data_IF_620505628335
#
_entry.id   IF_620505628335
#
_cell.length_a   1.000
_cell.length_b   1.000
_cell.length_c   1.000
_cell.angle_alpha   90.00
_cell.angle_beta   90.00
_cell.angle_gamma   90.00
#
_symmetry.space_group_name_H-M   'P 1'
#
loop_
_entity.id
_entity.type
_entity.pdbx_description
1 polymer ?
#
# COMPACT_ATOMS: atom_id res chain seq x y z
N UNK A 1 39.65 27.19 -12.93
CA UNK A 1 39.25 27.80 -13.86
C UNK A 1 37.45 27.29 -13.67
N UNK A 2 36.61 27.75 -14.26
CA UNK A 2 35.18 27.33 -14.07
C UNK A 2 34.83 25.97 -15.34
N UNK A 3 34.38 25.23 -14.82
CA UNK A 3 33.82 24.03 -15.68
C UNK A 3 33.13 24.78 -16.96
N UNK A 4 33.03 24.52 -18.02
CA UNK A 4 32.53 24.90 -18.85
C UNK A 4 31.51 23.52 -19.82
N UNK A 5 30.44 23.59 -20.07
CA UNK A 5 29.63 22.46 -21.00
C UNK A 5 29.92 22.95 -22.20
N UNK A 6 29.75 22.17 -23.27
CA UNK A 6 29.28 22.07 -24.75
C UNK A 6 29.87 23.86 -24.84
N UNK A 7 30.75 24.19 -24.88
CA UNK A 7 31.48 25.81 -24.61
C UNK A 7 30.38 26.62 -24.93
N UNK A 8 29.66 26.51 -24.20
CA UNK A 8 28.18 27.31 -23.86
C UNK A 8 27.76 27.52 -22.38
N UNK A 9 28.14 26.52 -21.50
CA UNK A 9 27.69 26.95 -20.31
C UNK A 9 28.16 26.56 -19.22
N UNK A 10 28.69 27.96 -18.61
CA UNK A 10 29.71 27.99 -17.94
C UNK A 10 29.24 27.87 -16.36
N UNK A 11 29.72 27.17 -15.78
CA UNK A 11 28.91 26.35 -14.25
C UNK A 11 29.63 27.31 -13.26
N UNK A 12 28.71 27.79 -12.23
CA UNK A 12 28.85 28.97 -11.44
C UNK A 12 28.65 28.18 -10.21
N UNK A 13 28.18 28.21 -8.89
CA UNK A 13 27.95 27.97 -7.62
C UNK A 13 26.85 26.38 -7.62
N UNK A 14 27.31 25.55 -6.45
CA UNK A 14 26.32 24.59 -6.40
C UNK A 14 25.36 24.94 -5.85
N UNK A 15 24.42 24.89 -6.46
CA UNK A 15 22.52 25.01 -5.98
C UNK A 15 21.78 23.72 -5.37
N UNK A 16 22.49 22.48 -5.64
CA UNK A 16 21.59 21.64 -4.71
C UNK A 16 22.49 20.17 -5.28
N UNK A 17 22.59 19.56 -4.08
CA UNK A 17 23.37 17.93 -4.56
C UNK A 17 22.26 16.78 -4.13
N UNK A 18 22.02 16.25 -5.20
CA UNK A 18 20.93 15.11 -4.66
C UNK A 18 21.29 13.37 -5.17
N UNK A 19 21.01 12.37 -4.70
CA UNK A 19 21.82 11.05 -4.76
C UNK A 19 22.34 10.81 -6.51
N UNK A 20 21.36 11.11 -7.16
CA UNK A 20 21.79 11.21 -8.85
C UNK A 20 22.59 11.95 -9.44
N UNK A 21 22.45 13.47 -9.41
CA UNK A 21 22.78 14.38 -9.86
C UNK A 21 23.30 15.19 -9.35
N UNK A 22 23.74 16.29 -9.30
CA UNK A 22 24.48 17.93 -8.84
C UNK A 22 23.74 18.94 -9.70
N UNK A 23 23.50 20.03 -9.28
CA UNK A 23 22.46 21.12 -9.99
C UNK A 23 23.36 22.31 -9.37
N UNK A 24 24.21 22.74 -10.68
CA UNK A 24 24.97 24.58 -10.58
C UNK A 24 23.84 25.52 -11.34
N UNK A 25 23.83 26.42 -10.60
CA UNK A 25 23.31 27.73 -11.38
C UNK A 25 24.65 27.91 -12.40
N UNK A 26 24.16 28.29 -13.78
CA UNK A 26 25.28 28.74 -14.57
C UNK A 26 24.70 30.00 -15.57
N UNK A 27 25.69 29.78 -16.51
CA UNK A 27 25.44 31.19 -17.59
C UNK A 27 25.44 30.71 -19.03
N UNK A 28 24.16 30.64 -19.56
CA UNK A 28 24.17 30.32 -21.05
C UNK A 28 24.90 31.46 -22.03
N UNK A 29 25.99 31.62 -22.13
CA UNK A 29 26.97 32.43 -22.83
C UNK A 29 26.35 32.70 -24.22
N UNK A 30 25.59 31.96 -25.47
CA UNK A 30 25.18 32.12 -26.31
C UNK A 30 23.72 32.83 -26.15
N UNK A 31 23.08 32.79 -25.32
CA UNK A 31 21.91 33.68 -24.86
C UNK A 31 21.76 34.62 -24.06
N UNK A 32 23.25 34.99 -23.41
CA UNK A 32 23.60 35.82 -22.30
C UNK A 32 22.05 35.76 -21.12
N UNK A 33 21.93 34.93 -20.44
CA UNK A 33 20.63 34.45 -19.29
C UNK A 33 21.51 33.25 -18.52
N UNK A 34 20.91 33.80 -17.23
CA UNK A 34 21.16 32.57 -16.08
C UNK A 34 20.58 31.00 -16.03
N UNK A 35 21.12 29.87 -15.72
CA UNK A 35 20.08 28.75 -15.93
C UNK A 35 20.54 27.88 -15.09
N UNK A 36 19.92 26.83 -14.85
CA UNK A 36 20.24 25.66 -13.80
C UNK A 36 20.66 24.57 -14.87
N UNK A 37 21.71 24.05 -13.99
CA UNK A 37 22.33 22.72 -14.89
C UNK A 37 22.46 21.90 -14.04
N UNK A 38 21.64 20.52 -14.22
CA UNK A 38 21.58 19.31 -13.65
C UNK A 38 22.60 18.71 -14.36
N UNK A 39 23.64 18.06 -13.08
CA UNK A 39 24.54 17.26 -14.20
C UNK A 39 24.98 15.78 -13.47
N UNK A 40 24.65 14.93 -14.07
CA UNK A 40 25.13 13.32 -13.37
C UNK A 40 26.53 12.87 -12.75
N UNK A 41 26.19 12.17 -11.57
CA UNK A 41 27.52 12.54 -11.01
C UNK A 41 28.10 11.84 -11.24
N UNK A 42 29.84 11.66 -11.70
CA UNK A 42 30.44 10.98 -12.14
C UNK A 42 30.87 9.09 -11.72
N UNK A 43 30.29 9.55 -10.51
CA UNK A 43 30.66 7.62 -9.94
C UNK A 43 29.37 6.77 -10.71
N UNK A 44 28.32 7.67 -11.26
CA UNK A 44 27.03 6.61 -11.55
C UNK A 44 27.15 7.31 -13.30
N UNK A 45 27.64 7.81 -13.95
CA UNK A 45 27.71 8.52 -15.00
C UNK A 45 28.74 6.89 -16.05
N UNK A 46 29.05 6.38 -15.28
CA UNK A 46 29.28 4.86 -16.43
C UNK A 46 28.66 3.45 -15.82
N UNK A 47 27.27 3.53 -15.33
CA UNK A 47 26.15 2.53 -15.17
C UNK A 47 25.18 3.10 -16.22
N UNK A 48 25.05 2.29 -17.73
CA UNK A 48 23.77 2.56 -19.02
C UNK A 48 22.72 2.70 -18.09
N UNK A 49 21.80 2.05 -16.85
CA UNK A 49 20.67 2.38 -16.39
C UNK A 49 20.50 3.87 -15.44
N UNK A 50 21.60 4.33 -14.93
CA UNK A 50 21.51 5.46 -14.96
C UNK A 50 21.41 6.31 -15.80
N UNK A 51 22.40 6.52 -16.99
CA UNK A 51 22.25 7.18 -17.67
C UNK A 51 21.03 7.29 -19.14
N UNK A 52 20.16 6.31 -19.17
CA UNK A 52 19.42 6.10 -19.65
C UNK A 52 18.06 6.77 -18.87
N UNK A 53 18.22 6.67 -17.58
CA UNK A 53 17.19 7.45 -16.81
C UNK A 53 17.01 8.65 -16.95
N UNK A 54 18.46 9.26 -16.79
CA UNK A 54 18.66 10.23 -16.48
C UNK A 54 18.51 11.00 -18.14
N UNK A 55 18.34 10.42 -19.43
CA UNK A 55 17.99 10.97 -20.84
C UNK A 55 16.92 10.99 -21.04
N UNK A 56 15.86 10.05 -20.76
CA UNK A 56 14.77 10.07 -20.42
C UNK A 56 13.86 10.84 -19.66
N UNK A 57 14.20 11.78 -18.49
CA UNK A 57 14.32 12.76 -17.75
C UNK A 57 13.87 13.68 -18.11
N UNK A 58 14.78 14.35 -19.17
CA UNK A 58 15.31 15.00 -20.14
C UNK A 58 14.19 15.39 -21.11
N UNK A 59 14.09 13.92 -22.11
CA UNK A 59 13.16 14.11 -22.97
C UNK A 59 11.48 14.17 -22.40
N UNK A 60 10.98 13.77 -21.63
CA UNK A 60 9.83 13.92 -20.91
C UNK A 60 9.24 15.35 -20.87
N UNK A 61 10.42 15.86 -19.61
CA UNK A 61 10.85 16.98 -19.41
C UNK A 61 10.47 18.47 -20.51
N UNK A 62 11.48 17.97 -21.60
CA UNK A 62 11.54 19.31 -22.84
C UNK A 62 10.42 19.10 -23.66
N UNK A 63 9.19 18.28 -23.72
CA UNK A 63 7.91 18.50 -24.17
C UNK A 63 6.91 19.19 -23.69
N UNK A 64 7.26 19.62 -22.33
CA UNK A 64 6.40 20.42 -21.39
C UNK A 64 6.53 22.09 -21.36
N UNK A 65 5.59 22.77 -21.27
CA UNK A 65 5.71 24.23 -21.46
C UNK A 65 4.45 25.05 -20.80
N UNK A 66 4.95 24.92 -19.38
CA UNK A 66 3.70 25.83 -18.38
C UNK A 66 4.39 26.22 -17.46
N UNK A 67 3.49 27.48 -16.79
CA UNK A 67 4.12 28.08 -15.82
C UNK A 67 4.25 27.42 -14.69
N UNK A 68 3.92 26.67 -14.01
CA UNK A 68 4.03 25.55 -12.98
C UNK A 68 5.13 24.80 -13.28
N UNK A 69 5.58 24.52 -14.24
CA UNK A 69 6.83 23.70 -14.67
C UNK A 69 7.99 24.04 -14.83
N UNK A 70 9.07 23.28 -14.43
CA UNK A 70 10.37 23.94 -14.59
C UNK A 70 10.77 23.64 -15.81
N UNK A 71 11.19 24.59 -16.90
CA UNK A 71 11.04 24.40 -18.37
C UNK A 71 12.92 23.93 -18.34
N UNK A 72 12.76 22.68 -19.17
CA UNK A 72 13.61 22.32 -19.95
C UNK A 72 14.09 22.92 -20.93
N UNK A 73 15.40 23.35 -20.97
CA UNK A 73 16.30 24.47 -22.45
C UNK A 73 17.09 23.13 -23.03
N UNK A 74 17.85 22.51 -22.97
CA UNK A 74 18.70 22.06 -24.05
C UNK A 74 19.16 20.31 -22.45
N UNK A 75 20.10 19.41 -23.20
CA UNK A 75 20.49 18.60 -22.72
C UNK A 75 21.60 17.66 -23.36
N UNK A 76 23.09 17.09 -23.01
CA UNK A 76 23.37 17.04 -23.62
C UNK A 76 24.65 15.76 -23.07
N UNK A 77 26.07 15.54 -23.11
CA UNK A 77 27.04 15.28 -23.01
C UNK A 77 28.58 15.27 -22.80
N UNK A 78 28.87 15.48 -21.87
CA UNK A 78 30.13 16.01 -21.94
C UNK A 78 31.45 15.77 -21.16
N UNK A 79 32.48 15.07 -21.45
CA UNK A 79 33.26 13.93 -21.00
C UNK A 79 32.74 13.27 -20.13
N UNK A 80 31.77 12.03 -20.95
CA UNK A 80 31.45 10.98 -20.08
C UNK A 80 30.40 11.62 -18.96
N UNK A 81 29.84 12.82 -18.95
CA UNK A 81 28.90 12.98 -18.00
C UNK A 81 27.61 13.53 -18.43
N UNK A 82 26.31 12.88 -18.39
CA UNK A 82 25.37 13.35 -18.94
C UNK A 82 25.04 15.18 -17.97
N UNK A 83 24.60 15.96 -19.20
CA UNK A 83 23.46 17.32 -18.18
C UNK A 83 22.35 17.44 -18.54
N UNK A 84 21.58 18.18 -17.99
CA UNK A 84 20.01 18.70 -18.57
C UNK A 84 20.74 20.23 -18.17
N UNK A 85 19.57 21.24 -19.02
CA UNK A 85 20.02 22.62 -18.53
C UNK A 85 18.28 22.66 -18.46
N UNK A 86 18.40 23.72 -17.65
CA UNK A 86 16.77 23.93 -17.21
C UNK A 86 16.88 25.64 -16.46
N UNK A 87 15.44 26.06 -16.44
CA UNK A 87 15.79 27.24 -16.23
C UNK A 87 15.64 27.45 -14.36
N UNK A 88 16.57 28.56 -14.06
CA UNK A 88 17.11 28.75 -12.51
C UNK A 88 15.86 29.40 -12.15
N UNK A 89 15.15 28.73 -11.13
CA UNK A 89 13.99 29.21 -10.06
C UNK A 89 14.64 29.95 -9.15
N UNK A 90 14.17 30.91 -8.65
CA UNK A 90 14.55 31.34 -7.31
C UNK A 90 13.63 31.39 -6.68
N UNK A 91 13.46 30.81 -5.37
CA UNK A 91 12.84 30.66 -4.11
C UNK A 91 13.27 28.67 -3.18
N UNK A 92 12.24 28.79 -2.56
CA UNK A 92 13.05 27.52 -2.07
C UNK A 92 12.17 26.54 -2.49
N UNK A 93 12.69 25.01 -1.63
CA UNK A 93 11.92 23.87 -2.32
C UNK A 93 10.62 23.81 -0.83
N UNK A 94 9.34 23.38 -1.15
CA UNK A 94 8.69 22.74 -0.07
C UNK A 94 9.35 21.99 0.91
N UNK A 95 9.63 21.00 0.86
CA UNK A 95 10.66 20.55 1.93
C UNK A 95 11.29 21.68 2.90
N UNK A 96 11.83 22.61 2.16
CA UNK A 96 12.64 23.53 3.02
C UNK A 96 11.28 24.38 4.32
N UNK A 97 10.42 24.73 3.49
CA UNK A 97 9.34 25.49 4.30
C UNK A 97 8.69 24.12 4.83
N UNK A 98 8.47 22.71 5.02
CA UNK A 98 7.88 22.05 6.56
C UNK A 98 8.74 21.45 6.64
N UNK A 99 10.62 21.52 6.80
CA UNK A 99 11.60 20.95 7.87
C UNK A 99 10.78 21.31 9.09
N UNK A 100 10.91 20.37 9.95
CA UNK A 100 10.59 20.30 11.63
C UNK A 100 9.05 19.92 11.88
N UNK A 101 8.48 19.48 10.98
CA UNK A 101 7.12 19.27 11.23
C UNK A 101 6.10 20.87 11.01
N UNK A 102 6.84 21.38 10.36
CA UNK A 102 6.01 22.84 10.19
C UNK A 102 4.57 22.45 9.37
N UNK A 103 3.60 23.25 9.47
CA UNK A 103 2.31 22.95 9.10
C UNK A 103 2.25 24.28 7.86
N UNK A 104 1.15 24.46 7.06
CA UNK A 104 1.19 25.80 6.56
C UNK A 104 -0.35 26.14 6.71
N UNK A 105 -0.57 27.61 6.43
CA UNK A 105 -1.75 28.24 6.82
C UNK A 105 -2.68 27.36 5.42
N UNK A 106 -4.03 27.00 6.12
CA UNK A 106 -5.03 26.50 4.99
C UNK A 106 -5.00 26.92 3.37
N UNK A 107 -5.45 27.81 3.54
CA UNK A 107 -5.63 29.18 1.92
C UNK A 107 -3.98 28.60 1.54
N UNK A 108 -2.73 28.89 1.72
CA UNK A 108 -1.92 28.77 1.46
C UNK A 108 -1.09 27.58 1.03
N UNK A 109 -1.79 26.60 1.64
CA UNK A 109 -1.59 25.17 1.15
C UNK A 109 -2.28 24.79 -0.04
N UNK A 110 -3.68 25.03 0.02
CA UNK A 110 -4.65 24.94 -1.41
C UNK A 110 -3.82 25.76 -2.33
N UNK A 111 -3.23 26.82 -1.98
CA UNK A 111 -3.22 27.72 -3.47
C UNK A 111 -1.79 26.46 -3.88
N UNK A 112 -0.67 26.55 -2.99
CA UNK A 112 0.42 25.46 -3.62
C UNK A 112 -0.37 24.30 -4.53
N UNK A 113 -1.24 23.36 -3.51
CA UNK A 113 -1.58 22.17 -4.10
C UNK A 113 -2.48 22.65 -5.59
N UNK A 114 -3.32 23.97 -5.39
CA UNK A 114 -3.65 24.07 -6.83
C UNK A 114 -2.59 24.13 -8.11
N UNK A 115 -1.94 25.10 -8.05
CA UNK A 115 -0.72 25.11 -8.75
C UNK A 115 0.37 23.81 -9.43
N UNK A 116 0.34 22.90 -8.08
CA UNK A 116 0.78 21.31 -8.50
C UNK A 116 0.00 20.62 -9.27
N UNK A 117 -1.58 20.80 -9.24
CA UNK A 117 -2.20 20.57 -9.87
C UNK A 117 -3.06 20.90 -11.24
N UNK A 118 -2.25 21.75 -11.49
CA UNK A 118 -2.80 22.92 -13.00
C UNK A 118 -1.34 21.88 -13.42
N UNK A 119 -0.10 21.96 -13.19
CA UNK A 119 1.20 21.44 -13.53
C UNK A 119 0.59 19.89 -14.11
N UNK A 120 0.40 19.49 -13.21
CA UNK A 120 -0.08 17.68 -13.41
C UNK A 120 -1.17 17.76 -14.37
N UNK A 121 -2.31 18.51 -14.51
CA UNK A 121 -3.25 18.52 -14.92
C UNK A 121 -2.97 18.58 -16.68
N UNK A 122 -2.19 19.73 -17.06
CA UNK A 122 -1.21 20.06 -18.29
C UNK A 122 -0.52 18.65 -18.67
N UNK A 123 0.66 18.01 -17.89
CA UNK A 123 1.66 16.54 -17.64
C UNK A 123 1.04 15.93 -18.56
N UNK A 124 -0.41 15.14 -17.70
CA UNK A 124 -1.33 14.29 -18.13
C UNK A 124 -1.93 14.08 -19.35
N UNK A 125 -2.39 15.25 -19.34
CA UNK A 125 -3.00 15.46 -20.92
C UNK A 125 -1.82 15.38 -21.87
N UNK A 126 -0.87 16.09 -21.70
CA UNK A 126 0.40 15.44 -22.47
C UNK A 126 1.00 13.91 -22.28
N UNK A 127 0.49 13.22 -21.92
CA UNK A 127 1.03 11.50 -21.58
C UNK A 127 1.91 11.29 -21.17
N UNK A 128 2.32 12.75 -20.14
CA UNK A 128 3.39 12.85 -19.23
C UNK A 128 2.98 11.95 -17.29
N UNK A 129 2.79 11.31 -17.00
CA UNK A 129 2.93 11.03 -15.23
C UNK A 129 4.38 11.14 -15.14
N UNK A 130 4.21 12.43 -13.70
CA UNK A 130 5.19 12.62 -13.02
C UNK A 130 6.10 11.48 -11.97
N UNK A 131 5.11 11.02 -11.68
CA UNK A 131 5.79 9.40 -10.52
C UNK A 131 6.38 9.89 -9.39
N UNK A 132 6.43 10.56 -8.85
CA UNK A 132 7.64 11.51 -7.95
C UNK A 132 7.14 12.74 -7.07
N UNK A 133 5.86 12.91 -6.59
CA UNK A 133 5.36 14.08 -6.59
C UNK A 133 5.87 14.16 -5.15
N UNK A 134 6.84 15.20 -4.49
CA UNK A 134 7.32 15.37 -2.67
C UNK A 134 7.52 16.53 -2.91
N UNK A 135 7.68 16.58 -1.77
CA UNK A 135 8.24 18.76 -0.90
C UNK A 135 9.36 18.76 -1.67
N UNK A 136 10.39 17.88 -2.04
CA UNK A 136 11.86 18.18 -2.94
C UNK A 136 11.07 18.35 -4.38
N UNK A 137 10.53 18.38 -4.71
CA UNK A 137 9.83 18.57 -6.02
C UNK A 137 9.10 19.71 -6.78
N UNK A 138 8.78 20.31 -5.59
CA UNK A 138 8.15 21.77 -5.71
C UNK A 138 8.72 22.43 -5.28
N UNK A 139 9.05 23.85 -5.88
CA UNK A 139 9.58 25.24 -5.59
C UNK A 139 8.68 25.95 -5.69
N UNK A 140 8.73 26.51 -4.56
CA UNK A 140 8.04 28.37 -4.28
C UNK A 140 8.72 29.25 -4.84
N UNK A 141 8.32 30.25 -5.70
CA UNK A 141 8.90 31.54 -5.77
C UNK A 141 9.91 32.27 -5.20
N UNK A 142 10.19 33.81 -5.13
CA UNK A 142 10.15 34.82 -4.30
C UNK A 142 8.73 35.52 -4.55
N UNK A 143 8.19 35.34 -5.55
CA UNK A 143 6.84 35.82 -5.69
C UNK A 143 5.89 34.93 -5.47
N UNK A 144 5.86 33.82 -4.56
CA UNK A 144 4.97 32.87 -4.39
C UNK A 144 4.14 31.86 -5.42
N UNK A 145 5.06 31.69 -6.63
CA UNK A 145 4.20 31.18 -7.49
C UNK A 145 5.13 29.75 -7.69
N UNK A 146 4.19 28.37 -7.85
CA UNK A 146 4.46 27.43 -8.07
C UNK A 146 5.61 26.96 -8.95
N UNK A 147 6.35 25.63 -8.84
CA UNK A 147 7.21 25.34 -9.84
C UNK A 147 7.46 23.99 -9.11
N UNK A 148 6.72 22.90 -10.39
CA UNK A 148 7.36 21.16 -10.05
C UNK A 148 8.05 21.02 -11.12
N UNK A 149 8.96 20.51 -10.88
CA UNK A 149 10.58 20.27 -11.16
C UNK A 149 10.36 18.46 -11.06
N UNK A 150 11.77 18.31 -12.00
CA UNK A 150 12.20 16.49 -11.78
C UNK A 150 10.58 15.63 -12.19
N UNK A 151 10.29 15.65 -13.62
CA UNK A 151 9.56 14.66 -14.13
C UNK A 151 9.79 13.31 -14.14
N UNK A 152 9.84 12.51 -12.75
CA UNK A 152 10.20 11.05 -12.44
C UNK A 152 10.16 9.89 -13.55
N UNK A 153 10.75 9.89 -14.87
CA UNK A 153 10.71 8.70 -15.48
C UNK A 153 11.64 8.21 -15.06
N UNK A 154 12.26 8.40 -14.00
CA UNK A 154 13.12 6.93 -13.16
C UNK A 154 12.53 5.67 -12.79
N UNK A 155 11.41 5.83 -12.57
CA UNK A 155 10.51 3.92 -12.50
C UNK A 155 9.75 3.46 -13.33
N UNK A 156 10.39 3.15 -14.54
CA UNK A 156 9.81 2.82 -15.28
C UNK A 156 9.55 1.19 -15.27
N UNK A 157 8.20 0.42 -14.97
CA UNK A 157 8.12 -0.93 -15.00
C UNK A 157 8.05 -1.57 -16.08
N UNK A 158 9.18 -1.23 -17.05
CA UNK A 158 9.80 -2.06 -18.15
C UNK A 158 10.49 -3.40 -17.74
N UNK A 159 10.85 -3.61 -16.42
CA UNK A 159 11.81 -4.53 -16.44
C UNK A 159 11.06 -4.98 -14.63
N UNK A 160 10.05 -5.88 -14.63
CA UNK A 160 9.56 -6.50 -13.27
C UNK A 160 10.59 -6.91 -12.21
N UNK A 161 11.70 -7.51 -12.94
CA UNK A 161 12.79 -7.44 -12.50
C UNK A 161 13.36 -6.44 -11.37
N UNK A 162 13.22 -5.54 -11.66
CA UNK A 162 13.95 -3.92 -11.48
C UNK A 162 13.04 -3.45 -10.34
N UNK A 163 12.34 -4.34 -9.89
CA UNK A 163 11.55 -3.82 -8.31
C UNK A 163 12.26 -4.39 -7.31
N UNK A 164 12.13 -3.00 -6.69
CA UNK A 164 12.33 -2.79 -5.40
C UNK A 164 14.37 -3.19 -5.26
N UNK A 165 14.80 -3.28 -6.26
CA UNK A 165 16.44 -4.43 -5.52
C UNK A 165 17.45 -3.45 -5.50
N UNK A 166 17.31 -1.93 -6.07
CA UNK A 166 18.39 -1.23 -6.18
C UNK A 166 18.63 0.22 -5.76
N UNK A 167 17.74 0.85 -5.26
CA UNK A 167 18.59 2.43 -4.87
C UNK A 167 16.88 2.98 -3.80
N UNK A 168 16.66 2.33 -2.82
CA UNK A 168 15.94 2.58 -1.89
C UNK A 168 16.39 3.73 -0.68
N UNK A 169 17.57 3.79 -1.13
CA UNK A 169 18.20 5.00 -0.05
C UNK A 169 18.10 6.39 -0.13
N UNK A 170 16.50 6.22 -0.46
CA UNK A 170 16.18 7.83 -0.10
C UNK A 170 14.97 7.63 1.48
N UNK A 171 15.44 7.49 2.37
CA UNK A 171 14.31 7.29 3.67
C UNK A 171 13.42 8.39 3.49
N UNK A 172 13.09 9.45 2.69
CA UNK A 172 12.23 9.97 1.94
C UNK A 172 11.11 10.00 0.97
N UNK A 173 11.30 9.30 0.50
CA UNK A 173 11.03 8.71 -0.83
C UNK A 173 9.60 7.91 -0.45
N UNK A 174 9.69 6.97 0.09
CA UNK A 174 8.35 6.11 0.50
C UNK A 174 7.22 6.74 1.05
N UNK A 175 7.61 7.82 1.67
CA UNK A 175 6.13 8.89 2.34
C UNK A 175 4.47 9.30 1.17
N UNK A 176 5.17 9.22 0.33
CA UNK A 176 4.73 9.74 -0.88
C UNK A 176 4.48 8.83 -2.08
N UNK A 177 4.57 7.24 -1.94
CA UNK A 177 4.40 6.63 -2.67
C UNK A 177 2.55 5.56 -2.87
N UNK A 178 2.31 5.96 -3.96
CA UNK A 178 1.22 5.21 -4.09
C UNK A 178 1.21 3.70 -4.05
N UNK A 179 -0.28 3.12 -3.56
CA UNK A 179 -0.44 1.88 -3.21
C UNK A 179 0.28 1.05 -4.56
N UNK A 180 0.07 1.07 -5.83
CA UNK A 180 0.64 0.69 -7.29
C UNK A 180 1.50 0.84 -7.17
N UNK A 181 2.34 1.78 -7.05
CA UNK A 181 4.10 2.18 -7.11
C UNK A 181 4.49 1.09 -5.84
N UNK A 182 3.84 1.24 -4.60
CA UNK A 182 4.24 0.19 -3.49
C UNK A 182 4.46 -0.94 -3.68
N UNK A 183 3.29 -1.70 -4.73
CA UNK A 183 2.98 -3.04 -5.28
C UNK A 183 3.82 -3.47 -6.72
N UNK A 184 4.59 -2.49 -7.21
CA UNK A 184 5.27 -2.95 -8.41
C UNK A 184 4.46 -2.74 -9.47
N UNK A 185 3.10 -2.42 -9.50
CA UNK A 185 1.86 -2.08 -10.81
C UNK A 185 2.63 -0.74 -11.04
N UNK A 186 1.45 -0.72 -12.68
CA UNK A 186 1.97 0.41 -13.16
C UNK A 186 1.29 1.85 -12.56
N UNK A 187 2.26 2.71 -12.52
CA UNK A 187 1.89 3.73 -12.23
C UNK A 187 1.07 4.60 -13.18
N UNK A 188 -0.55 5.07 -13.18
CA UNK A 188 -0.97 6.21 -14.14
C UNK A 188 -0.76 7.21 -13.22
N UNK A 189 -1.38 8.39 -13.76
CA UNK A 189 -1.96 9.92 -13.34
C UNK A 189 -2.65 9.99 -12.14
N UNK A 190 -3.30 8.97 -11.83
CA UNK A 190 -3.86 8.64 -10.63
C UNK A 190 -2.91 8.20 -9.06
N UNK A 191 -1.57 8.39 -9.74
CA UNK A 191 -0.73 7.59 -8.68
C UNK A 191 -0.20 9.52 -7.95
N UNK A 192 -0.28 10.17 -9.22
CA UNK A 192 0.50 11.28 -8.94
C UNK A 192 -0.82 12.36 -8.05
N UNK A 193 -2.18 12.14 -7.69
CA UNK A 193 -3.15 12.04 -7.47
C UNK A 193 -3.19 12.19 -5.60
N UNK A 194 -2.71 10.76 -5.98
CA UNK A 194 -2.28 9.89 -4.72
C UNK A 194 -1.33 11.04 -3.76
N UNK A 195 -0.39 11.01 -4.37
CA UNK A 195 1.01 11.48 -3.97
C UNK A 195 0.85 13.11 -3.42
N UNK A 196 -0.05 13.77 -4.03
CA UNK A 196 -0.76 14.72 -3.96
C UNK A 196 -1.57 15.26 -2.79
N UNK A 197 -2.44 14.17 -2.72
CA UNK A 197 -3.23 13.71 -1.21
C UNK A 197 -2.07 13.83 0.09
N UNK A 198 -0.97 12.86 -0.28
CA UNK A 198 -0.20 12.87 0.91
C UNK A 198 0.68 13.81 1.32
N UNK A 199 0.74 14.94 -0.01
CA UNK A 199 1.45 15.99 -0.02
C UNK A 199 0.56 17.14 0.89
N UNK A 200 -0.75 17.09 0.52
CA UNK A 200 -1.36 17.91 1.44
C UNK A 200 -1.89 17.87 2.63
N UNK A 201 -1.99 16.67 3.00
CA UNK A 201 -2.02 16.12 4.34
C UNK A 201 -0.40 16.38 5.09
N UNK A 202 0.13 16.28 4.60
CA UNK A 202 1.76 16.84 5.19
C UNK A 202 2.02 18.44 5.30
N UNK A 203 1.92 19.28 4.51
CA UNK A 203 1.29 20.46 4.53
C UNK A 203 0.50 21.17 5.60
N UNK A 204 -1.11 20.38 5.80
CA UNK A 204 -1.91 20.94 6.66
C UNK A 204 -1.65 20.10 8.32
N UNK A 205 -0.92 19.20 8.53
CA UNK A 205 -0.72 18.08 9.85
C UNK A 205 0.63 18.24 10.54
N UNK A 206 1.55 18.45 9.23
CA UNK A 206 3.21 18.58 9.84
C UNK A 206 3.31 17.31 9.39
N UNK A 207 2.95 16.28 9.51
CA UNK A 207 3.33 15.08 8.98
C UNK A 207 2.55 14.12 8.30
N UNK A 208 3.45 13.38 7.52
CA UNK A 208 2.26 12.27 6.52
C UNK A 208 1.72 11.18 7.08
N UNK A 209 0.62 11.12 5.86
CA UNK A 209 -0.58 10.36 6.52
C UNK A 209 -0.68 9.31 6.79
N UNK A 210 0.97 8.44 6.66
CA UNK A 210 1.29 7.24 7.10
C UNK A 210 2.60 7.32 7.55
N UNK A 211 3.38 6.52 8.96
CA UNK A 211 4.27 6.82 9.79
C UNK A 211 4.94 5.36 9.99
N UNK A 212 6.54 5.51 9.61
CA UNK A 212 7.15 3.92 9.89
C UNK A 212 8.33 4.19 10.04
N UNK A 213 8.83 3.20 10.59
CA UNK A 213 10.28 2.80 11.23
C UNK A 213 11.07 2.62 10.03
N UNK A 214 10.81 2.18 8.94
CA UNK A 214 11.42 1.53 7.93
C UNK A 214 10.57 2.13 6.26
N UNK A 215 11.28 2.23 5.39
CA UNK A 215 10.39 3.05 4.47
C UNK A 215 9.75 1.21 3.65
N UNK A 216 9.97 -0.12 4.38
CA UNK A 216 8.69 -0.53 3.63
C UNK A 216 7.89 -0.83 4.58
N UNK A 217 7.77 -0.56 5.95
CA UNK A 217 6.38 -0.27 6.79
C UNK A 217 5.39 0.63 6.34
N UNK A 218 6.03 2.10 5.79
CA UNK A 218 5.39 2.83 5.43
C UNK A 218 4.52 2.23 4.27
N UNK A 219 5.68 1.99 3.46
CA UNK A 219 5.01 1.15 1.65
C UNK A 219 3.82 0.37 2.05
N UNK A 220 3.43 -0.89 2.91
CA UNK A 220 2.88 -1.54 3.63
C UNK A 220 1.91 -0.98 4.29
N UNK A 221 1.70 0.49 4.97
CA UNK A 221 0.82 1.19 5.43
C UNK A 221 0.06 1.64 4.29
N UNK A 222 0.72 2.31 2.87
CA UNK A 222 0.25 2.71 1.71
C UNK A 222 -0.59 1.55 0.99
N UNK A 223 -0.10 0.45 0.98
CA UNK A 223 -1.17 -0.72 0.45
C UNK A 223 -2.39 -0.92 1.72
N UNK A 224 -2.42 -0.87 2.86
CA UNK A 224 -2.97 -2.02 3.33
C UNK A 224 -3.95 -0.75 4.74
N UNK A 225 -3.10 0.71 4.65
CA UNK A 225 -3.70 0.97 6.02
C UNK A 225 -4.89 2.06 5.67
N UNK A 226 -5.97 2.74 6.27
CA UNK A 226 -6.59 4.03 5.53
C UNK A 226 -6.10 5.22 6.40
N UNK A 227 -6.13 5.78 5.64
CA UNK A 227 -5.39 7.37 5.98
C UNK A 227 -6.16 7.87 7.47
N UNK A 228 -5.84 8.41 8.36
CA UNK A 228 -6.27 9.23 9.24
C UNK A 228 -7.25 10.52 8.51
N UNK A 229 -8.29 11.00 9.03
CA UNK A 229 -8.94 12.50 8.97
C UNK A 229 -7.36 13.11 9.55
N UNK A 230 -7.38 14.15 8.63
CA UNK A 230 -6.68 14.89 8.78
C UNK A 230 -7.37 15.93 10.06
N UNK A 231 -8.37 16.60 9.94
CA UNK A 231 -8.78 17.10 11.29
C UNK A 231 -9.13 16.43 12.63
N UNK A 232 -8.34 15.61 12.61
CA UNK A 232 -8.48 14.44 13.74
C UNK A 232 -6.67 14.92 14.44
N UNK A 233 -5.79 15.47 13.67
CA UNK A 233 -4.35 16.08 13.94
C UNK A 233 -4.89 17.54 13.85
N UNK A 234 -5.19 18.23 12.97
CA UNK A 234 -5.45 19.83 13.16
C UNK A 234 -7.04 19.52 13.10
N UNK A 235 -7.44 20.33 14.32
CA UNK A 235 -8.82 20.70 14.46
C UNK A 235 -8.94 22.10 13.80
N UNK A 236 -8.78 22.44 13.17
CA UNK A 236 -8.87 24.22 12.12
C UNK A 236 -9.64 23.66 11.23
N UNK A 237 -9.22 22.37 10.62
CA UNK A 237 -9.34 21.74 8.88
C UNK A 237 -10.86 21.03 9.31
N UNK A 238 -11.72 22.15 7.78
CA UNK A 238 -13.14 21.68 7.58
C UNK A 238 -13.33 20.04 6.94
N UNK A 239 -14.36 19.92 7.28
CA UNK A 239 -14.74 18.50 6.52
C UNK A 239 -14.86 18.57 4.73
N UNK A 240 -14.69 19.71 4.36
CA UNK A 240 -13.99 19.82 2.70
C UNK A 240 -12.55 18.89 2.24
N UNK A 241 -11.77 19.43 3.31
CA UNK A 241 -10.51 19.02 3.55
C UNK A 241 -10.55 17.54 3.73
N UNK A 242 -11.34 17.09 4.97
CA UNK A 242 -11.39 14.87 4.84
C UNK A 242 -11.59 14.75 3.79
N UNK A 243 -12.87 15.09 2.98
CA UNK A 243 -13.56 14.73 1.93
C UNK A 243 -12.68 15.01 0.90
N UNK A 244 -11.89 15.94 0.62
CA UNK A 244 -11.11 15.93 -0.58
C UNK A 244 -9.42 15.00 -0.25
N UNK A 245 -8.81 14.84 0.85
CA UNK A 245 -8.10 13.64 1.25
C UNK A 245 -8.43 12.30 1.24
N UNK A 246 -9.78 12.22 1.96
CA UNK A 246 -10.03 10.86 2.03
C UNK A 246 -10.45 10.24 -0.07
N UNK A 247 -10.75 10.97 -0.57
CA UNK A 247 -10.99 10.32 -2.01
C UNK A 247 -9.17 10.26 -2.68
N UNK A 248 -8.37 11.42 -2.57
CA UNK A 248 -7.32 11.29 -2.92
C UNK A 248 -6.35 9.99 -2.81
N UNK A 249 -6.57 9.48 -1.33
CA UNK A 249 -6.23 8.34 -0.17
C UNK A 249 -6.78 7.50 -0.70
N UNK A 250 -7.39 6.92 -1.21
CA UNK A 250 -8.30 5.69 -1.90
C UNK A 250 -6.98 5.18 -2.15
N UNK A 251 -7.08 3.28 -1.76
CA UNK A 251 -6.35 2.15 -2.17
C UNK A 251 -6.26 2.15 -3.69
N UNK A 252 -7.78 1.73 -3.92
CA UNK A 252 -8.31 1.55 -5.96
C UNK A 252 -7.94 2.47 -6.28
N UNK A 253 -6.84 2.79 -7.39
CA UNK A 253 -7.03 4.16 -8.51
C UNK A 253 -8.39 4.21 -8.65
N UNK A 254 -9.41 3.54 -9.05
CA UNK A 254 -10.93 3.36 -9.52
C UNK A 254 -11.54 4.76 -8.65
N UNK A 255 -11.53 4.46 -7.37
CA UNK A 255 -12.27 5.41 -6.41
C UNK A 255 -11.81 6.66 -6.16
N UNK A 256 -10.49 6.90 -6.60
CA UNK A 256 -9.95 7.97 -6.49
C UNK A 256 -10.35 9.14 -7.40
N UNK A 257 -9.69 10.27 -7.04
CA UNK A 257 -10.41 11.63 -8.39
C UNK A 257 -9.57 10.70 -9.57
N UNK A 258 -10.20 10.51 -10.98
CA UNK A 258 -9.60 10.39 -11.85
C UNK A 258 -8.79 11.25 -12.83
N UNK A 259 -8.91 12.44 -12.74
CA UNK A 259 -7.46 13.49 -13.21
C UNK A 259 -7.73 14.42 -12.31
N UNK A 260 -6.43 14.99 -12.62
CA UNK A 260 -5.65 16.57 -11.63
C UNK A 260 -6.99 17.29 -11.70
N UNK A 261 -7.34 17.78 -13.15
CA UNK A 261 -8.85 18.59 -13.24
C UNK A 261 -9.52 18.91 -12.23
N UNK A 262 -10.03 17.59 -11.62
CA UNK A 262 -11.05 17.09 -11.37
C UNK A 262 -10.90 17.27 -9.64
N UNK A 263 -9.45 16.88 -9.09
CA UNK A 263 -9.33 17.04 -7.32
C UNK A 263 -8.88 18.95 -7.60
N UNK A 264 -8.44 19.63 -9.01
CA UNK A 264 -8.41 20.86 -8.86
C UNK A 264 -9.50 21.50 -8.41
N UNK A 265 -10.49 21.21 -9.61
CA UNK A 265 -12.25 21.81 -9.05
C UNK A 265 -12.51 21.75 -7.83
N UNK A 266 -12.28 20.29 -6.86
CA UNK A 266 -12.97 20.64 -5.55
C UNK A 266 -11.75 21.49 -4.62
N UNK A 267 -10.53 21.58 -4.99
CA UNK A 267 -9.91 22.70 -3.89
C UNK A 267 -10.32 23.84 -4.11
N UNK A 268 -10.08 24.39 -5.41
CA UNK A 268 -10.97 25.42 -5.85
C UNK A 268 -12.31 25.85 -5.34
N UNK A 269 -13.16 25.01 -5.18
CA UNK A 269 -14.14 25.12 -4.20
C UNK A 269 -14.04 25.00 -2.74
N UNK A 270 -13.29 24.73 -2.19
CA UNK A 270 -12.94 24.26 -0.73
C UNK A 270 -12.15 26.17 -0.70
N UNK A 271 -11.30 26.83 -1.09
CA UNK A 271 -10.57 27.92 -1.03
C UNK A 271 -11.97 29.09 -0.99
N UNK A 272 -13.28 28.59 -1.57
CA UNK A 272 -14.13 29.65 -1.60
C UNK A 272 -15.53 29.73 -0.36
N UNK A 273 -15.10 28.22 0.18
CA UNK A 273 -15.94 27.60 1.53
C UNK A 273 -17.19 26.73 0.69
N UNK A 274 -16.84 26.24 -0.32
CA UNK A 274 -18.42 25.97 -1.22
C UNK A 274 -18.21 24.39 -0.69
N UNK A 275 -18.71 23.57 -0.93
CA UNK A 275 -18.98 21.59 -0.47
C UNK A 275 -18.53 21.29 -1.82
N UNK A 276 -17.89 20.59 -1.67
CA UNK A 276 -17.01 19.83 -2.30
C UNK A 276 -17.83 18.50 -3.94
N UNK A 277 -17.29 18.21 -4.29
CA UNK A 277 -18.47 17.95 -5.12
C UNK A 277 -18.24 16.23 -5.14
N UNK A 278 -17.06 15.73 -4.48
CA UNK A 278 -16.81 14.26 -4.62
C UNK A 278 -17.53 13.74 -3.19
N UNK A 279 -18.29 12.66 -3.82
CA UNK A 279 -18.86 11.53 -2.83
C UNK A 279 -17.91 10.48 -1.92
N UNK A 280 -17.73 10.74 -0.75
CA UNK A 280 -17.12 9.31 -0.50
C UNK A 280 -17.62 8.19 -0.54
N UNK A 281 -17.42 7.16 -1.16
CA UNK A 281 -17.91 5.96 -0.88
C UNK A 281 -18.18 5.65 0.58
N UNK A 282 -19.10 5.91 0.95
CA UNK A 282 -19.02 5.01 2.31
C UNK A 282 -18.81 3.61 2.18
N UNK A 283 -17.48 3.44 2.77
CA UNK A 283 -16.84 1.58 2.64
C UNK A 283 -17.76 1.63 3.99
N UNK A 284 -19.15 0.85 3.81
CA UNK A 284 -19.69 0.06 4.52
C UNK A 284 -19.03 -1.05 5.04
N UNK A 285 -18.79 -1.35 6.72
CA UNK A 285 -18.55 -2.17 6.70
C UNK A 285 -18.64 -3.54 6.81
N UNK A 286 -18.29 -4.48 5.98
CA UNK A 286 -19.18 -5.78 5.32
C UNK A 286 -19.73 -6.38 6.55
N UNK A 287 -19.28 -6.41 8.20
CA UNK A 287 -19.81 -6.54 9.26
C UNK A 287 -21.25 -5.96 9.59
N UNK A 288 -21.34 -4.91 8.97
CA UNK A 288 -22.89 -4.47 9.10
C UNK A 288 -24.42 -5.24 8.58
N UNK A 289 -23.62 -5.87 7.17
CA UNK A 289 -24.39 -7.34 7.12
C UNK A 289 -24.80 -8.49 7.66
N UNK A 290 -23.66 -8.91 8.61
CA UNK A 290 -23.30 -9.77 9.82
C UNK A 290 -24.16 -9.62 11.01
N UNK A 291 -23.97 -8.12 11.43
CA UNK A 291 -24.84 -7.90 12.34
C UNK A 291 -26.36 -7.96 12.40
N UNK A 292 -26.84 -7.58 11.48
CA UNK A 292 -28.50 -7.44 11.14
C UNK A 292 -28.61 -8.86 10.66
N UNK A 293 -27.87 -9.74 10.45
CA UNK A 293 -28.03 -11.36 9.94
C UNK A 293 -28.22 -11.77 11.66
N UNK A 294 -27.32 -11.74 12.25
CA UNK A 294 -27.07 -12.39 13.61
C UNK A 294 -28.24 -12.07 14.04
N UNK A 295 -28.67 -10.96 14.46
CA UNK A 295 -29.73 -10.17 14.88
C UNK A 295 -31.11 -10.65 14.32
N UNK A 296 -31.39 -10.79 13.61
CA UNK A 296 -32.57 -11.72 12.86
C UNK A 296 -32.64 -12.94 13.08
N UNK A 297 -31.48 -13.62 13.49
CA UNK A 297 -30.92 -15.06 13.22
C UNK A 297 -31.83 -15.11 15.29
N UNK A 298 -30.73 -13.85 16.41
CA UNK A 298 -31.10 -14.25 17.49
C UNK A 298 -32.99 -14.20 17.54
N UNK A 299 -33.34 -12.68 17.10
CA UNK A 299 -34.84 -12.85 17.03
C UNK A 299 -35.81 -14.17 16.28
N UNK A 300 -35.16 -14.58 15.49
CA UNK A 300 -35.98 -15.76 14.95
C UNK A 300 -35.58 -16.92 16.17
N UNK A 301 -34.68 -17.28 16.73
CA UNK A 301 -34.73 -17.75 17.61
C UNK A 301 -35.21 -17.68 19.08
N UNK A 302 -35.47 -16.25 19.54
CA UNK A 302 -36.10 -15.89 20.32
C UNK A 302 -37.91 -16.35 20.36
N UNK A 303 -38.57 -15.69 19.14
CA UNK A 303 -39.43 -16.18 18.40
C UNK A 303 -39.41 -17.78 18.78
N UNK A 304 -39.07 -18.79 18.05
CA UNK A 304 -39.22 -20.07 18.42
C UNK A 304 -39.04 -20.65 19.58
N UNK A 305 -38.14 -19.75 20.48
CA UNK A 305 -38.52 -20.14 21.78
C UNK A 305 -39.38 -19.79 22.56
N UNK A 306 -40.21 -18.56 21.90
CA UNK A 306 -41.12 -18.17 22.68
C UNK A 306 -42.04 -18.64 21.92
N UNK A 307 -42.69 -19.27 20.85
CA UNK A 307 -43.81 -20.28 20.50
C UNK A 307 -43.89 -21.46 21.09
N UNK A 308 -42.51 -21.95 21.66
CA UNK A 308 -42.30 -23.43 21.68
C UNK A 308 -42.57 -23.68 23.44
N UNK A 309 -41.85 -22.34 24.11
CA UNK A 309 -42.93 -21.79 25.75
C UNK A 309 -44.56 -21.83 25.67
N UNK A 310 -44.60 -20.79 24.90
CA UNK A 310 -46.43 -20.27 24.39
C UNK A 310 -47.11 -21.60 24.63
N UNK A 311 -46.66 -22.76 23.74
CA UNK A 311 -47.54 -23.82 23.15
C UNK A 311 -47.37 -25.13 24.18
N UNK A 312 -46.91 -24.96 25.66
CA UNK A 312 -47.39 -25.88 26.85
C UNK A 312 -48.17 -25.51 27.67
N UNK A 313 -49.24 -25.10 27.19
CA UNK A 313 -50.65 -24.46 28.04
C UNK A 313 -51.78 -25.00 27.49
N UNK A 314 -51.14 -26.58 26.94
CA UNK A 314 -52.64 -27.12 27.02
C UNK A 314 -53.00 -28.14 28.35
N UNK A 315 -54.07 -28.93 28.46
CA UNK A 315 -54.35 -29.51 29.11
C UNK A 315 -53.56 -30.62 29.98
N UNK A 316 -53.68 -30.92 31.19
CA UNK A 316 -52.81 -32.18 31.82
C UNK A 316 -53.83 -33.59 31.27
N UNK A 317 -53.31 -34.31 30.15
CA UNK A 317 -54.02 -35.84 29.90
C UNK A 317 -53.21 -36.90 29.79
N UNK A 318 -53.33 -37.96 30.32
CA UNK A 318 -52.66 -39.08 30.07
C UNK A 318 -51.26 -39.67 29.78
N UNK A 319 -50.35 -39.93 30.64
CA UNK A 319 -49.19 -40.57 30.69
C UNK A 319 -49.39 -41.28 29.45
N UNK A 320 -48.39 -41.10 28.50
CA UNK A 320 -48.13 -41.47 26.64
C UNK A 320 -46.93 -42.45 27.63
N UNK A 321 -46.38 -43.68 27.39
CA UNK A 321 -45.16 -44.37 27.27
C UNK A 321 -44.31 -43.92 26.65
N UNK A 322 -43.07 -43.24 27.15
CA UNK A 322 -42.03 -42.71 26.79
C UNK A 322 -41.34 -43.86 26.04
N UNK A 323 -41.03 -43.60 24.41
CA UNK A 323 -40.18 -44.70 23.37
C UNK A 323 -39.01 -44.98 24.40
N UNK A 324 -38.87 -46.19 24.56
CA UNK A 324 -37.17 -46.44 25.10
C UNK A 324 -36.28 -46.24 23.70
N UNK A 325 -35.11 -45.98 24.22
CA UNK A 325 -34.41 -46.16 23.45
C UNK A 325 -34.44 -46.87 22.05
N UNK A 326 -34.71 -46.87 20.97
CA UNK A 326 -34.68 -47.89 19.76
C UNK A 326 -32.87 -48.47 20.05
N UNK A 327 -32.36 -49.53 20.57
CA UNK A 327 -31.11 -49.94 20.59
C UNK A 327 -30.40 -49.98 19.32
N UNK A 328 -29.79 -48.81 18.62
CA UNK A 328 -29.20 -49.24 17.44
C UNK A 328 -27.90 -49.85 17.83
N UNK A 329 -27.76 -51.06 16.74
CA UNK A 329 -26.22 -51.42 17.09
C UNK A 329 -25.39 -50.51 16.97
N UNK A 330 -24.55 -51.37 17.99
CA UNK A 330 -23.29 -50.17 18.12
C UNK A 330 -22.21 -50.12 16.54
N UNK A 331 -22.03 -49.25 16.24
CA UNK A 331 -20.92 -48.81 14.93
C UNK A 331 -20.28 -48.75 15.55
N UNK A 332 -18.90 -48.78 14.19
CA UNK A 332 -17.52 -47.95 14.28
C UNK A 332 -17.17 -46.57 13.77
N UNK A 333 -16.50 -45.84 14.27
CA UNK A 333 -16.04 -44.66 13.81
C UNK A 333 -15.28 -45.24 12.33
N UNK A 334 -15.35 -44.63 11.56
CA UNK A 334 -14.68 -45.08 10.00
C UNK A 334 -13.02 -44.68 10.66
N UNK A 335 -11.97 -45.04 10.36
CA UNK A 335 -10.71 -45.45 10.67
C UNK A 335 -9.84 -44.32 9.77
N UNK A 336 -10.75 -43.83 8.50
CA UNK A 336 -9.82 -43.33 6.75
C UNK A 336 -10.44 -41.52 7.15
N UNK A 337 -11.34 -41.26 7.94
CA UNK A 337 -11.70 -39.29 7.93
C UNK A 337 -10.59 -38.72 8.02
N UNK A 338 -9.32 -38.82 8.68
CA UNK A 338 -8.12 -37.86 8.88
C UNK A 338 -7.66 -37.77 7.46
N UNK A 339 -7.40 -36.64 7.21
CA UNK A 339 -6.89 -36.05 5.32
C UNK A 339 -8.04 -36.31 4.62
N UNK A 340 -9.31 -36.84 4.87
CA UNK A 340 -10.20 -36.65 3.91
C UNK A 340 -10.92 -34.75 3.88
N UNK A 341 -11.32 -35.08 2.61
CA UNK A 341 -12.18 -33.32 2.91
C UNK A 341 -13.28 -33.38 3.58
N UNK A 342 -13.91 -32.14 4.30
CA UNK A 342 -15.15 -32.13 5.17
C UNK A 342 -16.48 -33.04 4.65
N UNK A 343 -16.59 -32.52 2.96
CA UNK A 343 -17.19 -33.53 2.21
C UNK A 343 -16.94 -35.28 2.00
N UNK A 344 -16.39 -35.40 2.08
CA UNK A 344 -16.12 -37.03 1.79
C UNK A 344 -16.29 -37.40 3.27
N UNK A 345 -15.48 -37.07 4.05
CA UNK A 345 -15.46 -37.51 5.91
C UNK A 345 -17.04 -37.72 6.28
N UNK A 346 -18.36 -36.38 5.42
CA UNK A 346 -19.31 -36.51 6.17
C UNK A 346 -20.03 -37.45 5.37
N UNK A 347 -20.10 -37.80 4.27
CA UNK A 347 -20.26 -38.69 3.07
C UNK A 347 -19.89 -40.11 3.68
N UNK A 348 -18.87 -40.19 5.07
CA UNK A 348 -18.21 -41.55 5.16
C UNK A 348 -19.10 -42.04 6.73
N UNK A 349 -19.51 -41.13 7.52
CA UNK A 349 -20.15 -41.11 8.45
C UNK A 349 -21.38 -41.00 8.36
N UNK A 350 -22.12 -40.38 7.48
CA UNK A 350 -23.61 -41.24 7.11
C UNK A 350 -23.83 -42.17 6.60
N UNK A 351 -22.63 -42.87 5.77
CA UNK A 351 -22.96 -44.44 5.50
C UNK A 351 -22.63 -45.43 6.84
N UNK A 352 -21.95 -44.52 7.80
CA UNK A 352 -21.75 -45.80 8.98
C UNK A 352 -22.68 -45.37 10.01
N UNK A 353 -24.00 -44.76 9.67
CA UNK A 353 -24.96 -44.28 10.76
C UNK A 353 -24.49 -43.51 11.59
N UNK A 354 -23.47 -42.46 11.16
CA UNK A 354 -23.63 -41.70 12.43
C UNK A 354 -23.73 -39.93 12.18
N UNK A 355 -23.69 -39.40 12.93
CA UNK A 355 -24.18 -37.69 12.87
C UNK A 355 -22.92 -36.71 12.45
N UNK A 356 -23.18 -35.80 12.21
CA UNK A 356 -21.84 -34.88 11.77
C UNK A 356 -22.53 -33.82 13.25
N UNK A 357 -21.95 -33.22 14.04
CA UNK A 357 -22.69 -32.54 15.03
C UNK A 357 -21.95 -30.95 14.81
N UNK A 358 -21.10 -31.17 14.77
CA UNK A 358 -19.81 -29.72 14.90
C UNK A 358 -19.06 -30.13 14.12
N UNK A 359 -18.05 -28.79 13.62
CA UNK A 359 -16.61 -28.86 12.73
C UNK A 359 -16.44 -27.77 13.26
N UNK A 360 -14.51 -28.14 14.06
CA UNK A 360 -13.83 -27.30 14.75
C UNK A 360 -12.91 -26.48 13.89
N UNK A 361 -12.56 -25.54 12.76
CA UNK A 361 -11.77 -25.18 12.36
C UNK A 361 -10.15 -25.13 13.19
N UNK A 362 -9.09 -25.39 13.09
CA UNK A 362 -7.83 -25.24 13.71
C UNK A 362 -6.98 -24.84 12.82
N UNK A 363 -5.75 -23.86 13.35
CA UNK A 363 -4.91 -23.60 12.43
C UNK A 363 -3.88 -24.47 11.98
N UNK A 364 -3.52 -24.60 11.18
CA UNK A 364 -2.88 -26.06 9.83
C UNK A 364 -2.21 -25.85 8.80
N UNK A 365 -1.09 -26.43 8.66
CA UNK A 365 -0.18 -25.67 7.39
C UNK A 365 -0.95 -27.15 5.80
N UNK A 366 -2.58 -27.66 6.50
CA UNK A 366 -3.20 -28.27 5.13
C UNK A 366 -4.00 -27.49 4.61
N UNK A 367 -4.25 -28.06 4.13
CA UNK A 367 -5.56 -27.49 3.14
C UNK A 367 -6.91 -27.33 3.45
N UNK A 368 -7.48 -25.89 3.59
CA UNK A 368 -8.54 -25.75 3.93
C UNK A 368 -9.75 -26.36 4.02
N UNK A 369 -10.36 -27.00 4.83
CA UNK A 369 -11.62 -28.28 4.99
C UNK A 369 -11.23 -29.81 5.15
N UNK A 370 -9.45 -29.73 5.40
CA UNK A 370 -8.98 -31.33 5.34
C UNK A 370 -9.21 -31.53 6.90
N UNK A 371 -9.47 -33.07 7.04
CA UNK A 371 -10.40 -33.20 8.36
C UNK A 371 -8.70 -33.46 9.04
N UNK A 372 -8.59 -33.23 10.22
CA UNK A 372 -7.39 -33.31 10.79
C UNK A 372 -7.31 -34.01 12.49
N UNK A 373 -8.73 -34.25 12.86
CA UNK A 373 -9.34 -35.11 14.30
C UNK A 373 -10.26 -35.22 14.03
N UNK A 374 -10.56 -36.33 14.60
CA UNK A 374 -12.23 -36.94 14.97
C UNK A 374 -12.53 -37.00 16.09
N UNK A 375 -13.43 -37.36 17.01
CA UNK A 375 -14.13 -37.30 18.18
C UNK A 375 -15.91 -37.47 17.95
N UNK A 376 -15.54 -38.90 18.46
CA UNK A 376 -14.91 -39.93 19.44
C UNK A 376 -13.24 -40.67 18.65
N UNK A 377 -12.45 -40.82 18.55
CA UNK A 377 -11.18 -41.16 17.77
C UNK A 377 -11.63 -42.25 16.83
N UNK A 378 -11.17 -42.52 15.30
CA UNK A 378 -11.19 -43.14 14.35
C UNK A 378 -11.46 -44.66 15.08
N UNK A 379 -12.10 -45.42 14.56
CA UNK A 379 -12.24 -46.87 15.40
C UNK A 379 -12.85 -46.89 16.63
N UNK A 380 -13.49 -46.54 16.97
CA UNK A 380 -14.10 -46.26 18.35
C UNK A 380 -15.55 -47.31 18.26
N UNK A 381 -15.91 -47.94 19.02
CA UNK A 381 -17.34 -48.20 18.85
C UNK A 381 -18.12 -47.59 19.44
N UNK A 382 -19.40 -47.08 18.39
CA UNK A 382 -20.38 -45.82 19.53
C UNK A 382 -21.76 -46.84 18.98
N UNK A 383 -22.51 -45.82 20.21
CA UNK A 383 -24.21 -46.42 19.35
C UNK A 383 -24.23 -45.87 18.48
N UNK A 384 -25.25 -46.78 16.83
CA UNK A 384 -25.57 -45.92 16.11
C UNK A 384 -26.28 -45.09 15.85
N UNK A 385 -26.16 -43.71 15.39
CA UNK A 385 -27.00 -42.15 15.46
C UNK A 385 -25.94 -41.84 16.28
N UNK A 386 -24.49 -42.24 16.81
CA UNK A 386 -24.27 -41.11 17.63
C UNK A 386 -23.17 -40.07 17.06
N UNK A 387 -23.09 -38.37 17.92
CA UNK A 387 -22.48 -37.73 16.88
C UNK A 387 -21.19 -37.67 16.98
N UNK A 388 -20.20 -37.68 15.87
CA UNK A 388 -19.15 -37.14 16.29
C UNK A 388 -18.54 -35.55 15.18
N UNK A 389 -18.02 -35.23 16.09
CA UNK A 389 -17.04 -34.11 15.78
C UNK A 389 -16.00 -34.15 14.82
N UNK A 390 -15.66 -33.10 13.80
CA UNK A 390 -14.85 -33.01 13.40
C UNK A 390 -13.91 -31.57 13.19
N UNK A 391 -12.28 -31.84 13.80
CA UNK A 391 -11.73 -30.79 13.55
C UNK A 391 -10.65 -30.47 12.34
N UNK A 392 -11.38 -29.71 11.38
CA UNK A 392 -10.95 -29.36 10.31
C UNK A 392 -9.53 -28.22 10.02
N UNK A 393 -8.95 -28.44 8.82
CA UNK A 393 -7.86 -27.18 8.61
C UNK A 393 -8.77 -25.96 8.46
N UNK A 394 -8.10 -24.67 8.80
CA UNK A 394 -8.44 -23.54 8.53
C UNK A 394 -7.81 -23.10 7.52
N UNK A 395 -6.46 -23.37 7.16
CA UNK A 395 -5.90 -23.09 6.34
C UNK A 395 -5.11 -22.35 6.54
N UNK A 396 -5.12 -21.58 7.27
CA UNK A 396 -4.22 -20.86 8.30
C UNK A 396 -3.30 -21.30 8.86
N UNK A 397 -2.08 -20.65 9.17
CA UNK A 397 -0.68 -20.80 10.19
C UNK A 397 -0.55 -19.75 10.64
N UNK A 398 0.53 -19.72 11.62
CA UNK A 398 1.63 -18.59 12.20
C UNK A 398 2.20 -18.54 11.05
N UNK A 399 2.82 -17.10 11.13
CA UNK A 399 4.43 -16.62 10.48
C UNK A 399 5.36 -16.30 11.36
N UNK A 400 6.12 -17.85 11.06
CA UNK A 400 7.44 -18.11 12.23
C UNK A 400 8.22 -16.82 12.14
N UNK A 401 9.33 -16.48 13.43
CA UNK A 401 9.73 -15.60 13.32
C UNK A 401 11.00 -15.78 12.46
N UNK A 402 11.69 -15.17 11.85
CA UNK A 402 12.68 -14.68 10.43
C UNK A 402 13.66 -13.98 10.72
N UNK A 403 13.24 -12.89 11.52
CA UNK A 403 14.61 -12.02 11.72
C UNK A 403 15.30 -12.28 12.77
N UNK A 404 16.49 -12.19 12.13
CA UNK A 404 18.06 -12.71 12.25
C UNK A 404 18.87 -14.33 12.58
N UNK A 405 17.56 -14.43 11.58
CA UNK A 405 18.09 -16.48 10.53
C UNK A 405 18.69 -16.03 10.00
N UNK A 406 19.35 -17.15 9.34
CA UNK A 406 19.55 -17.01 7.75
C UNK A 406 18.65 -17.25 6.81
N UNK A 407 18.79 -16.35 5.54
CA UNK A 407 18.20 -17.07 4.40
C UNK A 407 17.49 -18.44 4.37
N UNK A 408 18.32 -19.67 4.30
CA UNK A 408 17.87 -21.10 4.00
C UNK A 408 16.77 -21.78 5.41
N UNK A 409 17.45 -21.10 6.68
CA UNK A 409 16.32 -21.29 7.70
C UNK A 409 15.37 -20.84 7.40
N UNK A 410 15.65 -19.27 6.99
CA UNK A 410 14.01 -18.86 7.01
C UNK A 410 13.24 -19.65 5.81
N UNK A 411 13.96 -19.85 4.71
CA UNK A 411 13.17 -20.72 3.71
C UNK A 411 12.80 -21.83 4.02
N UNK A 412 13.39 -23.10 4.59
CA UNK A 412 12.89 -24.16 5.62
C UNK A 412 11.63 -23.71 5.95
N UNK A 413 11.54 -22.92 7.59
CA UNK A 413 10.59 -22.57 8.00
C UNK A 413 8.84 -22.22 7.30
N UNK A 414 9.45 -21.23 6.35
CA UNK A 414 8.21 -20.82 5.13
C UNK A 414 7.88 -21.97 4.39
N UNK A 415 8.56 -22.80 4.21
CA UNK A 415 7.79 -24.44 3.23
C UNK A 415 7.51 -24.89 4.13
N UNK A 416 8.01 -25.48 5.20
CA UNK A 416 7.22 -26.09 6.48
C UNK A 416 5.93 -25.90 6.70
N UNK A 417 5.49 -24.49 6.95
CA UNK A 417 4.30 -23.67 6.71
C UNK A 417 3.71 -23.36 5.63
N UNK A 418 4.01 -24.25 4.24
CA UNK A 418 3.43 -23.50 3.21
C UNK A 418 3.14 -22.12 3.02
N UNK A 419 3.83 -21.85 3.08
CA UNK A 419 4.14 -20.37 2.92
C UNK A 419 5.34 -19.59 2.15
N UNK A 420 4.86 -18.43 1.09
CA UNK A 420 5.62 -18.42 0.06
C UNK A 420 6.90 -17.49 0.07
N UNK A 421 7.91 -17.64 0.12
CA UNK A 421 9.11 -16.76 0.40
C UNK A 421 9.20 -15.76 -0.76
N UNK A 422 9.22 -14.36 -0.24
CA UNK A 422 9.87 -13.11 -1.22
C UNK A 422 10.70 -12.52 -0.61
N UNK A 423 12.27 -12.75 -0.90
CA UNK A 423 12.66 -11.80 -0.52
C UNK A 423 13.29 -10.96 -1.34
N UNK A 424 13.99 -9.75 -0.34
CA UNK A 424 14.46 -8.42 -0.50
C UNK A 424 15.57 -8.44 0.14
N UNK A 425 16.32 -7.57 -0.58
CA UNK A 425 17.90 -7.32 0.02
C UNK A 425 17.86 -5.91 0.57
N UNK A 426 18.74 -5.62 1.39
CA UNK A 426 18.93 -4.46 2.10
C UNK A 426 20.09 -4.38 2.54
N UNK A 427 21.03 -3.29 2.33
CA UNK A 427 22.77 -3.10 3.46
C UNK A 427 22.40 -2.56 4.56
N UNK A 428 23.31 -3.96 5.39
CA UNK A 428 23.51 -3.06 7.03
C UNK A 428 25.02 -3.76 6.98
N UNK A 429 25.59 -3.03 7.55
CA UNK A 429 27.11 -3.58 7.62
C UNK A 429 27.62 -3.73 8.93
N UNK A 430 26.53 -3.81 9.71
CA UNK A 430 26.62 -4.71 10.99
C UNK A 430 25.84 -6.05 11.53
N UNK A 431 25.78 -6.65 10.06
CA UNK A 431 25.17 -8.06 10.42
C UNK A 431 25.70 -9.06 9.21
N UNK A 432 25.67 -9.88 9.54
CA UNK A 432 26.32 -10.99 8.46
C UNK A 432 25.67 -11.18 6.95
N UNK A 433 26.92 -11.04 5.70
CA UNK A 433 25.93 -11.97 5.10
C UNK A 433 24.67 -13.02 5.18
N UNK A 434 23.73 -12.64 4.05
CA UNK A 434 22.81 -13.67 4.42
C UNK A 434 21.97 -13.90 5.67
N UNK A 435 21.67 -12.52 6.26
CA UNK A 435 20.80 -12.09 7.46
C UNK A 435 19.45 -12.18 7.31
N UNK A 436 18.25 -12.56 7.80
CA UNK A 436 16.90 -11.80 7.18
C UNK A 436 17.01 -10.86 8.76
N UNK A 437 16.84 -9.52 8.26
CA UNK A 437 17.29 -8.11 9.09
C UNK A 437 15.33 -7.78 9.61
N UNK A 438 14.38 -8.10 8.56
CA UNK A 438 12.79 -7.73 9.05
C UNK A 438 12.21 -9.04 8.32
N UNK A 439 10.88 -8.79 8.34
CA UNK A 439 10.29 -9.66 7.93
C UNK A 439 8.22 -8.80 7.73
N UNK A 440 7.82 -9.49 7.27
CA UNK A 440 6.40 -8.82 6.64
C UNK A 440 5.37 -9.85 5.86
N UNK A 441 4.30 -10.78 6.66
CA UNK A 441 3.85 -10.17 7.80
C UNK A 441 4.83 -9.90 9.23
N UNK A 442 4.33 -9.51 10.57
CA UNK A 442 5.14 -9.65 11.75
C UNK A 442 5.25 -11.10 12.21
N UNK A 443 5.72 -11.76 13.06
CA UNK A 443 5.75 -12.76 13.44
C UNK A 443 4.56 -13.44 14.15
N UNK A 444 3.79 -14.27 14.08
CA UNK A 444 3.11 -14.82 15.40
C UNK A 444 1.64 -14.47 14.71
N UNK A 445 2.28 -13.43 13.82
CA UNK A 445 0.43 -13.18 12.79
C UNK A 445 0.03 -13.80 11.96
N UNK A 446 -1.81 -13.98 12.18
CA UNK A 446 -2.23 -15.20 11.08
C UNK A 446 -2.45 -14.89 9.55
N UNK A 447 -1.54 -16.08 8.57
CA UNK A 447 -1.74 -15.95 7.19
C UNK A 447 -1.95 -17.13 6.83
N UNK A 448 -2.83 -17.16 5.72
CA UNK A 448 -3.28 -18.29 4.68
C UNK A 448 -2.52 -19.15 4.28
N UNK A 449 -2.13 -20.34 4.45
CA UNK A 449 -1.16 -21.24 3.08
C UNK A 449 -1.35 -20.60 1.73
N UNK A 450 0.27 -20.77 1.55
CA UNK A 450 0.44 -20.16 -0.09
C UNK A 450 0.12 -18.63 -0.27
N UNK A 451 0.09 -17.78 1.05
CA UNK A 451 0.47 -16.34 1.03
C UNK A 451 1.61 -16.26 1.14
N UNK A 452 2.19 -15.01 0.39
CA UNK A 452 3.63 -14.48 0.54
C UNK A 452 4.15 -13.80 2.25
N UNK A 453 5.14 -14.38 2.12
CA UNK A 453 6.10 -13.56 3.57
C UNK A 453 7.15 -12.97 3.16
N UNK A 454 7.32 -11.72 3.09
CA UNK A 454 8.39 -11.40 2.83
C UNK A 454 9.56 -10.79 3.66
N UNK A 455 10.58 -11.40 3.38
CA UNK A 455 12.27 -11.11 3.96
C UNK A 455 12.87 -10.12 3.33
N UNK A 456 13.57 -9.21 4.08
CA UNK A 456 14.73 -8.19 3.89
C UNK A 456 16.06 -9.20 4.89
N UNK A 457 16.88 -9.70 3.42
CA UNK A 457 17.79 -10.10 3.46
C UNK A 457 18.95 -9.28 3.38
N UNK A 458 20.23 -9.43 4.41
CA UNK A 458 21.70 -8.61 4.05
C UNK A 458 22.57 -8.95 2.38
#
# INVERSE_FOLDING_TARGET
MAKTLANRYVLGELIGAGGMADVYAAEDRRLSRKVAVKLLRSDLARDPQFIARFKKEALSAAGLNHPSIVAVFDSGEEAGSSYIVMELVHGKTLREYLHGGKTLEVEHALEIIAGVLEALDYSHQNGIVHRDIKPGNIMITDKGEVKVMDFGIARVTDDPSATMTGTWNVVGTAQYLSPEQATGEIADERSDIYSVGCLLFEMLTGRTPFIGDTPVAIAYQHVSSIAPNASEINEDLDSNIDAILQVALQKDPKDRYQSAGAMLADIKRAMKGQAVTTKIKKVRPKATGYIAAALLVTIGFIVVMYLNFASDRGPKGVPIPKPSPTSTAPTTVPTNLVGMTLEDARAALTAAGLTLEATEPVDSNSQPGVVLKVIPDPGSVVAGGSSVVLQISSGQVKVPQLVGLTEIEAQTLLTQDNLLIKELMAYDPSQPLGTVLAQAPDADTTANIGSQVTEIGR
#
